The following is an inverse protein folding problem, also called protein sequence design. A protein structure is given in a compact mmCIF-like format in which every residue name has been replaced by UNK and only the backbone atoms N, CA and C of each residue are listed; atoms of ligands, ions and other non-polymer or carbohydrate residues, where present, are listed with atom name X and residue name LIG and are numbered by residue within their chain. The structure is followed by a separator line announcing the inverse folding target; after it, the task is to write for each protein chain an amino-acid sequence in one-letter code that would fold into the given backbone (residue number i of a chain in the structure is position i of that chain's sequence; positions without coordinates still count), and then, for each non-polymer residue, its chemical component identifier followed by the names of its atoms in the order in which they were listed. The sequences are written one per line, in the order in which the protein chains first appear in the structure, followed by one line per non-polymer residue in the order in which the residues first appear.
data_IF_943058718137
#
_entry.id   IF_943058718137
#
_cell.length_a   1.000
_cell.length_b   1.000
_cell.length_c   1.000
_cell.angle_alpha   90.00
_cell.angle_beta   90.00
_cell.angle_gamma   90.00
#
_symmetry.space_group_name_H-M   'P 1'
#
loop_
_entity.id
_entity.type
_entity.pdbx_description
1 polymer ?
#
# COMPACT_ATOMS: atom_id res chain seq x y z
N UNK A 1 5.11 44.90 -29.52
CA UNK A 1 5.26 43.79 -30.09
C UNK A 1 5.18 42.97 -28.47
N UNK A 2 4.63 42.77 -27.11
CA UNK A 2 4.77 42.46 -26.04
C UNK A 2 4.19 40.45 -26.53
N UNK A 3 4.96 39.80 -26.28
CA UNK A 3 4.88 38.58 -26.34
C UNK A 3 4.26 38.13 -25.18
N UNK A 4 2.90 38.61 -24.95
CA UNK A 4 1.75 37.79 -23.90
C UNK A 4 2.21 36.32 -23.16
N UNK A 5 3.10 36.42 -22.27
CA UNK A 5 3.60 35.33 -21.44
C UNK A 5 2.50 34.37 -20.76
N UNK A 6 1.33 34.05 -21.18
CA UNK A 6 -0.17 33.27 -20.73
C UNK A 6 1.12 31.70 -21.27
N UNK A 7 2.01 31.42 -20.98
CA UNK A 7 2.42 30.26 -20.44
C UNK A 7 2.27 30.20 -18.52
N UNK A 8 1.43 30.94 -18.18
CA UNK A 8 1.50 30.50 -16.73
C UNK A 8 1.07 29.04 -16.48
N UNK A 9 1.85 28.34 -16.40
CA UNK A 9 2.18 26.72 -16.19
C UNK A 9 2.44 27.42 -14.58
N UNK A 10 1.71 26.74 -13.73
CA UNK A 10 0.93 27.19 -12.50
C UNK A 10 2.26 26.36 -11.32
N UNK A 11 3.54 27.50 -11.50
CA UNK A 11 4.56 27.19 -10.50
C UNK A 11 4.13 27.17 -8.98
N UNK A 12 3.82 26.41 -8.29
CA UNK A 12 3.77 26.43 -6.86
C UNK A 12 4.23 26.69 -6.30
N UNK A 13 3.84 28.12 -5.61
CA UNK A 13 4.96 29.02 -4.81
C UNK A 13 5.29 28.28 -3.40
N UNK A 14 6.85 28.78 -2.94
CA UNK A 14 7.38 28.00 -1.84
C UNK A 14 6.21 27.62 -0.37
N UNK A 15 5.73 28.46 -0.38
CA UNK A 15 4.88 28.08 1.22
C UNK A 15 3.32 27.64 0.51
N UNK A 16 3.39 26.97 -0.64
CA UNK A 16 1.90 26.40 -1.06
C UNK A 16 2.67 24.62 -1.38
N UNK A 17 3.96 24.58 -1.79
CA UNK A 17 4.88 23.37 -1.67
C UNK A 17 5.11 23.05 -0.77
N UNK A 18 5.30 23.13 0.53
CA UNK A 18 5.36 22.88 2.13
C UNK A 18 4.11 21.75 2.32
N UNK A 19 3.03 22.85 2.12
CA UNK A 19 1.85 22.84 2.48
C UNK A 19 0.96 21.24 1.83
N UNK A 20 1.63 21.04 0.44
CA UNK A 20 1.29 19.79 -0.05
C UNK A 20 1.90 18.85 0.22
N UNK A 21 3.63 18.81 0.67
CA UNK A 21 4.32 18.38 1.77
C UNK A 21 3.47 17.64 2.73
N UNK A 22 2.87 18.30 3.63
CA UNK A 22 2.30 17.79 4.79
C UNK A 22 0.77 17.59 4.37
N UNK A 23 0.29 17.46 3.76
CA UNK A 23 -1.14 17.22 3.21
C UNK A 23 -0.74 15.71 2.66
N UNK A 24 -0.18 15.60 1.77
CA UNK A 24 0.41 14.22 1.40
C UNK A 24 0.85 13.19 2.87
N UNK A 25 1.04 13.44 3.61
CA UNK A 25 2.17 13.22 4.28
C UNK A 25 1.43 12.70 5.11
N UNK A 26 0.19 13.53 5.42
CA UNK A 26 -0.82 13.20 6.51
C UNK A 26 -1.99 12.21 5.97
N UNK A 27 -2.32 12.50 4.56
CA UNK A 27 -3.16 12.16 3.89
C UNK A 27 -2.54 10.01 3.94
N UNK A 28 -0.88 9.97 3.35
CA UNK A 28 -0.69 8.53 3.80
C UNK A 28 -0.44 7.89 5.04
N UNK A 29 -0.19 8.64 5.97
CA UNK A 29 -0.27 8.19 7.33
C UNK A 29 -1.70 7.67 7.74
N UNK A 30 -3.06 8.46 7.35
CA UNK A 30 -4.39 8.10 7.53
C UNK A 30 -4.87 7.00 6.41
N UNK A 31 -4.26 6.91 5.50
CA UNK A 31 -4.10 5.58 4.51
C UNK A 31 -3.78 4.47 4.75
N UNK A 32 -2.55 4.30 5.63
CA UNK A 32 -1.67 3.79 6.42
C UNK A 32 -2.21 3.09 7.09
N UNK A 33 -2.98 3.72 8.25
CA UNK A 33 -4.26 3.49 9.32
C UNK A 33 -5.50 2.92 8.90
N UNK A 34 -5.87 3.36 7.94
CA UNK A 34 -7.02 2.74 7.31
C UNK A 34 -6.58 1.08 7.15
N UNK A 35 -5.29 1.10 6.09
CA UNK A 35 -4.95 -0.54 5.91
C UNK A 35 -4.65 -1.03 6.60
N UNK A 36 -4.22 -0.67 8.37
CA UNK A 36 -3.96 -1.74 9.19
C UNK A 36 -5.64 -2.15 9.98
N UNK A 37 -6.55 -0.93 9.75
CA UNK A 37 -7.85 -1.35 10.42
C UNK A 37 -8.61 -2.49 8.96
N UNK A 38 -7.92 -2.27 7.94
CA UNK A 38 -8.70 -3.68 7.09
C UNK A 38 -8.08 -5.06 7.67
N UNK A 39 -6.50 -4.90 8.18
CA UNK A 39 -5.83 -5.86 8.30
C UNK A 39 -6.43 -6.70 10.09
N UNK A 40 -6.96 -5.78 10.78
CA UNK A 40 -7.16 -5.72 11.95
C UNK A 40 -8.73 -6.46 11.95
N UNK A 41 -9.71 -6.24 10.60
CA UNK A 41 -10.75 -6.65 10.62
C UNK A 41 -11.06 -7.95 9.78
N UNK A 42 -9.85 -8.79 8.86
CA UNK A 42 -9.90 -9.52 8.54
C UNK A 42 -9.22 -10.94 9.54
N UNK A 43 -8.08 -9.88 10.79
CA UNK A 43 -7.68 -10.75 11.57
C UNK A 43 -8.79 -11.34 12.47
N UNK A 44 -9.31 -10.22 13.11
CA UNK A 44 -10.80 -10.76 13.96
C UNK A 44 -11.66 -12.01 13.13
N UNK A 45 -12.10 -11.76 12.14
CA UNK A 45 -12.79 -12.85 10.93
C UNK A 45 -12.00 -13.80 10.84
N UNK A 46 -10.92 -14.23 10.66
CA UNK A 46 -10.10 -14.99 11.01
C UNK A 46 -10.43 -16.01 12.37
N UNK A 47 -10.29 -14.99 13.35
CA UNK A 47 -9.92 -15.72 14.95
C UNK A 47 -11.47 -16.16 15.11
N UNK A 48 -12.46 -15.40 14.27
CA UNK A 48 -13.72 -16.09 14.95
C UNK A 48 -14.07 -17.19 14.27
N UNK A 49 -12.82 -17.80 13.12
CA UNK A 49 -13.51 -19.05 12.75
C UNK A 49 -12.84 -20.36 13.65
N UNK A 50 -14.23 -21.11 13.82
CA UNK A 50 -14.48 -22.11 14.61
C UNK A 50 -14.13 -23.64 14.38
N UNK A 51 -14.86 -23.75 13.62
CA UNK A 51 -15.19 -24.80 12.46
C UNK A 51 -14.46 -24.79 11.02
N UNK A 52 -13.53 -26.37 10.37
CA UNK A 52 -13.57 -25.68 9.23
C UNK A 52 -13.45 -26.46 7.87
N UNK A 53 -13.44 -25.96 6.75
CA UNK A 53 -14.09 -26.42 5.42
C UNK A 53 -12.90 -26.84 4.63
N UNK A 54 -11.30 -26.65 5.05
CA UNK A 54 -9.61 -26.65 4.83
C UNK A 54 -9.64 -28.44 5.27
N UNK A 55 -8.99 -29.36 4.57
CA UNK A 55 -8.04 -30.22 5.01
C UNK A 55 -7.32 -30.12 5.69
N UNK A 56 -6.62 -29.12 5.85
CA UNK A 56 -5.53 -28.39 6.66
C UNK A 56 -5.84 -27.82 8.20
N UNK A 57 -7.55 -27.93 8.08
CA UNK A 57 -8.57 -27.75 9.38
C UNK A 57 -8.82 -25.92 9.52
N UNK A 58 -8.62 -25.49 11.16
CA UNK A 58 -9.04 -24.37 11.23
C UNK A 58 -7.82 -23.27 10.87
N UNK A 59 -6.85 -24.24 11.02
CA UNK A 59 -5.34 -23.26 10.53
C UNK A 59 -5.61 -22.56 9.53
N UNK A 60 -5.53 -23.46 8.29
CA UNK A 60 -5.16 -23.10 6.45
C UNK A 60 -6.75 -21.95 6.48
N UNK A 61 -7.61 -22.27 7.26
CA UNK A 61 -9.09 -21.20 6.64
C UNK A 61 -8.59 -20.21 7.20
N UNK A 62 -7.88 -19.95 8.16
CA UNK A 62 -7.58 -19.04 9.40
C UNK A 62 -6.30 -18.01 8.25
N UNK A 63 -4.91 -18.95 8.02
CA UNK A 63 -4.47 -18.05 7.06
C UNK A 63 -4.93 -17.81 6.02
N UNK A 64 -6.05 -18.74 5.13
CA UNK A 64 -6.69 -18.13 3.97
C UNK A 64 -7.42 -16.63 4.06
N UNK A 65 -7.85 -16.49 5.22
CA UNK A 65 -8.81 -15.40 5.67
C UNK A 65 -8.12 -14.26 5.88
N UNK A 66 -6.49 -14.28 6.29
CA UNK A 66 -5.58 -13.23 6.77
C UNK A 66 -5.07 -12.81 5.27
N UNK A 67 -4.42 -13.54 4.53
CA UNK A 67 -4.52 -13.52 2.97
C UNK A 67 -5.52 -12.66 2.36
N UNK A 68 -6.46 -12.23 2.53
CA UNK A 68 -7.39 -11.61 1.90
C UNK A 68 -7.10 -9.94 1.87
N UNK A 69 -6.14 -9.91 2.87
CA UNK A 69 -5.90 -8.37 2.82
C UNK A 69 -4.71 -8.70 1.86
N UNK A 70 -3.97 -9.51 1.46
CA UNK A 70 -3.49 -8.80 0.06
C UNK A 70 -4.22 -9.02 -1.46
N UNK A 71 -5.81 -9.44 -1.40
CA UNK A 71 -5.99 -9.20 -2.62
C UNK A 71 -6.40 -7.96 -3.26
N UNK A 72 -6.21 -7.27 -4.21
CA UNK A 72 -6.22 -6.09 -5.28
C UNK A 72 -6.98 -5.02 -4.22
N UNK A 73 -8.48 -5.48 -4.64
CA UNK A 73 -9.06 -4.81 -3.74
C UNK A 73 -8.69 -3.95 -2.11
N UNK A 74 -8.42 -4.91 -1.48
CA UNK A 74 -7.64 -4.39 -0.51
C UNK A 74 -6.15 -3.66 -0.54
N UNK A 75 -5.54 -4.00 -1.30
CA UNK A 75 -4.30 -3.86 -1.14
C UNK A 75 -4.26 -2.06 -2.33
N UNK A 76 -5.09 -2.23 -2.67
CA UNK A 76 -5.15 -0.88 -3.27
C UNK A 76 -4.65 0.56 -2.48
N UNK A 77 -4.87 0.07 -1.14
CA UNK A 77 -5.38 1.60 -0.31
C UNK A 77 -3.54 1.41 0.04
N UNK A 78 -2.69 0.63 0.51
CA UNK A 78 -1.68 0.55 0.29
C UNK A 78 -0.47 0.90 -0.68
N UNK A 79 -0.91 1.00 -1.96
CA UNK A 79 -0.95 1.89 -3.26
C UNK A 79 -1.09 3.28 -3.37
N UNK A 80 -2.47 3.44 -3.04
CA UNK A 80 -2.47 4.66 -2.94
C UNK A 80 -1.79 5.79 -1.62
N UNK A 81 -1.77 4.76 -0.81
CA UNK A 81 -0.67 5.76 0.22
C UNK A 81 0.97 5.82 -0.67
N UNK A 82 1.61 4.93 -0.88
CA UNK A 82 2.65 5.25 -1.49
C UNK A 82 2.79 6.00 -2.73
N UNK A 83 1.69 6.25 -3.50
CA UNK A 83 1.44 7.34 -4.43
C UNK A 83 1.65 9.05 -3.56
N UNK A 84 0.64 9.04 -2.67
CA UNK A 84 1.22 9.69 -1.57
C UNK A 84 2.26 10.25 -1.06
N UNK A 85 2.74 9.02 -0.77
CA UNK A 85 4.87 9.24 -0.67
C UNK A 85 5.32 9.54 -1.47
N UNK A 86 5.31 9.16 -2.38
CA UNK A 86 5.89 9.25 -4.06
C UNK A 86 6.06 10.71 -4.56
N UNK A 87 4.89 11.15 -4.33
CA UNK A 87 4.39 12.82 -4.79
C UNK A 87 4.78 13.54 -3.94
N UNK A 88 4.84 13.58 -2.35
CA UNK A 88 5.21 14.03 -1.62
C UNK A 88 6.70 14.02 -1.86
N UNK A 89 7.36 12.92 -2.16
CA UNK A 89 9.03 13.27 -2.30
C UNK A 89 9.63 13.84 -3.54
N UNK A 90 8.59 13.62 -4.39
CA UNK A 90 8.56 15.03 -5.73
C UNK A 90 9.09 16.58 -5.57
N UNK A 91 7.51 16.44 -5.09
CA UNK A 91 7.45 18.17 -4.51
C UNK A 91 8.66 18.59 -3.44
N UNK A 92 8.98 17.49 -2.55
CA UNK A 92 9.75 17.84 -1.74
C UNK A 92 11.38 18.41 -2.55
N UNK A 93 11.59 17.58 -3.61
CA UNK A 93 12.89 17.46 -4.20
C UNK A 93 12.56 19.05 -4.83
N UNK A 94 12.00 19.43 -5.22
CA UNK A 94 11.78 20.87 -5.32
C UNK A 94 11.66 22.28 -4.91
N UNK A 95 12.06 22.05 -3.19
CA UNK A 95 12.10 22.82 -2.50
C UNK A 95 13.54 23.00 -2.65
N UNK A 96 13.50 24.68 -2.12
CA UNK A 96 15.15 24.71 -1.80
C UNK A 96 15.83 24.02 -0.91
N UNK A 97 17.28 23.63 -0.42
CA UNK A 97 17.44 23.23 0.54
C UNK A 97 17.61 23.72 1.73
N UNK A 98 17.91 24.84 2.00
CA UNK A 98 17.98 25.45 3.03
C UNK A 98 16.40 26.06 3.80
N UNK A 99 15.87 25.80 3.21
CA UNK A 99 14.35 25.95 3.35
C UNK A 99 13.37 24.71 3.87
N UNK A 100 13.81 23.65 3.71
CA UNK A 100 13.90 22.14 3.92
C UNK A 100 13.13 21.52 5.33
N UNK A 101 11.76 21.60 5.32
CA UNK A 101 11.21 20.91 6.54
C UNK A 101 11.91 19.94 6.92
N UNK A 102 11.63 19.53 8.60
CA UNK A 102 11.99 18.17 8.68
C UNK A 102 11.41 17.01 8.04
N UNK A 103 12.18 16.24 7.26
CA UNK A 103 12.05 15.39 6.34
C UNK A 103 11.66 14.00 7.35
N UNK A 104 11.40 14.03 8.55
CA UNK A 104 11.41 12.70 9.49
C UNK A 104 10.26 11.60 9.07
N UNK A 105 8.88 12.41 9.05
CA UNK A 105 7.55 11.40 9.04
C UNK A 105 7.47 11.03 7.55
N UNK A 106 7.78 11.89 6.95
CA UNK A 106 7.58 11.34 5.04
C UNK A 106 9.08 9.58 4.75
N UNK A 107 9.83 9.67 5.94
CA UNK A 107 10.64 8.72 5.14
C UNK A 107 10.16 7.42 6.36
N UNK A 108 9.75 8.36 7.63
CA UNK A 108 8.85 6.63 8.11
C UNK A 108 8.06 6.19 7.68
N UNK A 109 7.09 6.78 7.40
CA UNK A 109 6.08 6.88 6.53
C UNK A 109 6.21 5.84 5.38
N UNK A 110 7.39 6.44 4.29
CA UNK A 110 7.77 5.59 2.99
C UNK A 110 8.73 3.92 3.68
N UNK A 111 9.29 4.11 4.82
CA UNK A 111 9.24 3.06 5.12
C UNK A 111 8.25 1.83 6.05
N UNK A 112 7.48 2.59 6.50
CA UNK A 112 6.69 1.62 6.90
C UNK A 112 5.34 1.19 5.93
N UNK A 113 5.56 1.90 4.83
CA UNK A 113 4.31 1.26 3.71
C UNK A 113 5.39 0.28 2.84
N UNK A 114 6.68 0.32 2.92
CA UNK A 114 7.49 -0.79 2.42
C UNK A 114 7.22 -1.87 3.20
N UNK A 115 7.88 -1.60 4.60
CA UNK A 115 7.52 -2.35 5.33
C UNK A 115 6.44 -3.59 5.48
N UNK A 116 5.00 -2.83 5.66
CA UNK A 116 3.73 -4.16 5.19
C UNK A 116 3.63 -4.40 3.99
N UNK A 117 3.90 -3.53 2.29
CA UNK A 117 4.01 -3.93 1.30
C UNK A 117 4.76 -5.35 1.30
N UNK A 118 6.08 -5.34 2.14
CA UNK A 118 6.43 -7.10 2.02
C UNK A 118 5.40 -7.99 2.84
N UNK A 119 5.05 -7.46 4.12
CA UNK A 119 4.20 -8.75 4.84
C UNK A 119 3.02 -9.10 4.16
N UNK A 120 2.48 -8.18 3.13
CA UNK A 120 1.53 -8.53 1.99
C UNK A 120 2.22 -9.16 1.12
N UNK A 121 2.84 -9.33 0.35
CA UNK A 121 3.41 -10.23 -0.51
C UNK A 121 3.47 -11.53 0.49
N UNK A 122 3.96 -11.45 0.96
CA UNK A 122 4.71 -12.85 1.92
C UNK A 122 2.75 -13.75 2.59
N UNK A 123 2.01 -12.83 2.82
CA UNK A 123 0.53 -13.00 3.15
C UNK A 123 0.15 -13.44 1.79
N UNK A 124 0.11 -12.64 0.66
CA UNK A 124 -0.19 -13.40 -0.34
C UNK A 124 0.55 -14.92 -0.90
N UNK A 125 1.34 -15.58 -0.58
CA UNK A 125 2.48 -16.35 -0.88
C UNK A 125 1.97 -17.14 0.02
N UNK A 126 1.49 -16.69 1.19
CA UNK A 126 0.92 -18.38 1.93
C UNK A 126 -0.49 -18.40 1.42
N UNK A 127 -1.01 -17.33 1.14
CA UNK A 127 -2.66 -17.98 0.88
C UNK A 127 -2.28 -18.74 -0.66
N UNK A 128 -1.43 -18.67 -1.53
CA UNK A 128 -1.10 -19.30 -2.86
C UNK A 128 -1.08 -20.79 -2.39
N UNK A 129 -0.09 -20.77 -1.39
CA UNK A 129 0.18 -22.05 -0.81
C UNK A 129 -0.73 -22.88 -0.66
N UNK A 130 -1.91 -22.22 0.56
CA UNK A 130 -3.17 -22.94 1.15
C UNK A 130 -4.20 -23.17 -0.17
N UNK A 131 -3.90 -23.24 -1.25
CA UNK A 131 -4.93 -23.44 -2.75
C UNK A 131 -5.06 -25.09 -2.25
N UNK A 132 -4.16 -26.05 -2.61
CA UNK A 132 -3.85 -27.14 -2.68
C UNK A 132 -5.20 -28.37 -1.67
N UNK A 133 -5.29 -27.21 -0.11
CA UNK A 133 -5.80 -27.82 1.07
C UNK A 133 -6.93 -27.12 1.16
N UNK A 134 -7.97 -27.13 0.02
CA UNK A 134 -9.64 -26.44 -0.13
C UNK A 134 -10.21 -27.76 -0.74
N UNK A 135 -11.17 -27.49 -0.14
CA UNK A 135 -12.60 -28.03 -1.26
C UNK A 135 -13.25 -27.39 -1.91
N UNK A 136 -12.57 -26.81 -3.33
CA UNK A 136 -13.22 -25.83 -4.10
C UNK A 136 -12.94 -26.36 -5.31
N UNK A 137 -13.72 -25.72 -5.80
CA UNK A 137 -13.72 -26.12 -7.70
C UNK A 137 -12.62 -25.60 -8.45
N UNK A 138 -12.29 -25.93 -9.33
CA UNK A 138 -10.86 -25.35 -10.44
C UNK A 138 -11.01 -24.07 -10.66
N UNK A 139 -12.00 -23.61 -11.08
CA UNK A 139 -12.35 -22.35 -11.41
C UNK A 139 -12.23 -21.24 -10.34
N UNK A 140 -12.82 -21.81 -9.22
CA UNK A 140 -12.22 -20.96 -7.63
C UNK A 140 -10.97 -20.90 -7.16
N UNK A 141 -10.25 -21.55 -7.85
CA UNK A 141 -8.72 -21.98 -7.45
C UNK A 141 -8.04 -20.69 -7.93
N UNK A 142 -8.56 -20.90 -9.69
CA UNK A 142 -7.91 -19.87 -10.81
C UNK A 142 -7.93 -18.77 -10.17
N UNK A 143 -9.11 -18.21 -9.95
CA UNK A 143 -9.70 -17.04 -9.35
C UNK A 143 -8.99 -16.29 -8.44
N UNK A 144 -8.65 -18.05 -7.44
CA UNK A 144 -8.05 -17.15 -6.08
C UNK A 144 -6.54 -16.86 -6.22
N UNK A 145 -5.71 -17.89 -6.96
CA UNK A 145 -4.62 -17.67 -6.98
C UNK A 145 -4.34 -15.99 -8.40
N UNK A 146 -5.00 -16.14 -9.65
CA UNK A 146 -5.02 -14.63 -10.19
C UNK A 146 -5.23 -13.64 -9.13
N UNK A 147 -6.24 -13.46 -8.33
CA UNK A 147 -6.38 -12.48 -7.52
C UNK A 147 -4.66 -12.15 -6.36
N UNK A 148 -4.08 -13.30 -5.96
CA UNK A 148 -3.21 -13.27 -5.23
C UNK A 148 -2.14 -12.65 -5.69
N UNK A 149 -1.60 -12.83 -7.08
CA UNK A 149 -0.50 -12.54 -7.92
C UNK A 149 -0.95 -10.91 -8.13
N UNK A 150 -2.25 -10.80 -8.35
CA UNK A 150 -2.65 -9.08 -8.59
C UNK A 150 -2.48 -8.69 -7.69
N UNK A 151 -2.58 -9.02 -6.20
CA UNK A 151 -2.19 -8.58 -5.08
C UNK A 151 -0.71 -8.00 -4.58
N UNK A 152 0.04 -9.32 -5.21
CA UNK A 152 1.61 -9.29 -4.80
C UNK A 152 2.01 -8.11 -5.92
N UNK A 153 1.55 -8.05 -7.23
CA UNK A 153 1.98 -6.89 -8.17
C UNK A 153 1.62 -5.66 -7.80
N UNK A 154 0.58 -4.81 -6.89
CA UNK A 154 0.17 -4.04 -6.53
C UNK A 154 0.67 -3.47 -5.07
N UNK A 155 1.59 -4.75 -4.53
CA UNK A 155 2.40 -4.62 -3.06
C UNK A 155 3.75 -4.32 -3.66
N UNK A 156 4.21 -4.74 -4.88
CA UNK A 156 5.67 -4.70 -5.08
C UNK A 156 5.63 -3.27 -5.53
N UNK A 157 4.50 -3.14 -6.39
CA UNK A 157 4.40 -1.50 -7.00
C UNK A 157 4.57 -0.55 -6.12
N UNK A 158 3.93 -0.47 -5.00
CA UNK A 158 3.77 0.05 -3.75
C UNK A 158 4.86 -0.01 -3.17
N UNK A 159 5.33 -0.56 -2.97
CA UNK A 159 7.39 -0.92 -2.29
C UNK A 159 8.25 -0.40 -3.33
N UNK A 160 7.93 -0.66 -4.62
CA UNK A 160 9.26 0.15 -5.47
C UNK A 160 9.17 1.65 -5.16
N UNK A 161 7.86 2.63 -5.28
CA UNK A 161 7.29 3.50 -5.13
C UNK A 161 8.44 4.33 -4.06
N UNK A 162 7.89 3.91 -2.36
CA UNK A 162 8.23 3.84 -1.05
C UNK A 162 9.84 3.84 -1.08
N UNK A 163 10.38 2.58 -1.87
CA UNK A 163 11.79 2.85 -1.68
C UNK A 163 12.45 3.92 -2.54
N UNK A 164 11.82 4.11 -3.93
CA UNK A 164 12.75 5.51 -4.69
C UNK A 164 12.36 6.99 -3.59
N UNK A 165 11.27 7.06 -3.27
CA UNK A 165 11.03 7.90 -2.34
C UNK A 165 11.87 8.10 -1.17
N UNK A 166 12.25 7.24 -0.38
CA UNK A 166 13.17 6.92 0.50
C UNK A 166 14.44 7.31 0.31
N UNK A 167 15.00 7.24 -0.77
CA UNK A 167 16.32 7.19 -1.26
C UNK A 167 16.40 8.73 -2.21
N UNK A 168 15.61 9.55 -2.64
CA UNK A 168 15.31 10.63 -2.93
C UNK A 168 15.68 11.05 -1.83
#
# INVERSE_FOLDING_TARGET
MELDDNTAGTTLTHPTRIRWVDALTTAGWCLWLAYLALVAIELRRAFAITTSRFEDGVWGQRVETISFVSIPQNSIVLLIGALCVALASIVWMSIHPDDQPPRRSLQRLATMIGGISIVVIGLALLGIGGIPFRYADPLADLGALVGRIAGIAVAAASLRLTRLAADS
#
